data_IF_554594542642
#
_entry.id   IF_554594542642
#
_cell.length_a   1.000
_cell.length_b   1.000
_cell.length_c   1.000
_cell.angle_alpha   90.00
_cell.angle_beta   90.00
_cell.angle_gamma   90.00
#
_symmetry.space_group_name_H-M   'P 1'
#
loop_
_entity.id
_entity.type
_entity.pdbx_description
1 polymer ?
#
# COMPACT_ATOMS: atom_id res chain seq x y z
N UNK A 1 -9.63 24.26 12.41
CA UNK A 1 -9.26 23.84 10.86
C UNK A 1 -8.68 22.42 11.05
N UNK A 2 -8.83 21.50 10.37
CA UNK A 2 -8.06 20.55 10.41
C UNK A 2 -7.00 20.17 9.04
N UNK A 3 -5.62 20.47 8.90
CA UNK A 3 -4.76 20.35 8.48
C UNK A 3 -4.19 19.36 7.34
N UNK A 4 -4.79 19.56 6.25
CA UNK A 4 -4.32 17.74 5.72
C UNK A 4 -3.15 17.79 4.43
N UNK A 5 -2.84 16.80 4.29
CA UNK A 5 -1.65 16.69 3.24
C UNK A 5 -2.22 15.49 2.64
N UNK A 6 -2.21 15.62 1.27
CA UNK A 6 -2.91 14.33 -0.15
C UNK A 6 -1.54 14.02 -0.88
N UNK A 7 -0.96 12.05 -0.55
CA UNK A 7 -0.03 12.25 -1.23
C UNK A 7 -1.08 10.95 -2.38
N UNK A 8 -0.89 10.83 -3.28
CA UNK A 8 -1.43 9.96 -4.02
C UNK A 8 -0.46 10.44 -5.85
N UNK A 9 -0.21 9.32 -6.33
CA UNK A 9 0.43 9.62 -7.88
C UNK A 9 -0.20 9.97 -9.00
N UNK A 10 -1.99 9.28 -8.65
CA UNK A 10 -2.62 9.60 -9.38
C UNK A 10 -3.67 10.91 -9.50
N UNK A 11 -3.07 11.96 -10.83
CA UNK A 11 -3.54 13.05 -10.85
C UNK A 11 -5.24 13.40 -10.46
N UNK A 12 -5.66 12.49 -11.40
CA UNK A 12 -7.63 12.39 -11.27
C UNK A 12 -7.87 11.72 -9.59
N UNK A 13 -7.32 10.93 -9.32
CA UNK A 13 -7.67 10.72 -7.36
C UNK A 13 -7.26 11.81 -6.83
N UNK A 14 -6.42 12.62 -6.98
CA UNK A 14 -5.78 13.56 -6.00
C UNK A 14 -6.71 14.65 -6.30
N UNK A 15 -6.95 14.93 -7.34
CA UNK A 15 -7.92 16.08 -7.77
C UNK A 15 -9.23 15.94 -7.32
N UNK A 16 -9.69 14.64 -6.97
CA UNK A 16 -10.84 14.36 -6.59
C UNK A 16 -11.24 14.75 -5.36
N UNK A 17 -10.09 13.68 -4.33
CA UNK A 17 -9.91 14.22 -3.11
C UNK A 17 -9.21 15.23 -3.13
N UNK A 18 -9.61 16.25 -3.48
CA UNK A 18 -9.43 18.09 -3.11
C UNK A 18 -10.74 18.08 -3.36
N UNK A 19 -10.92 18.16 -4.03
CA UNK A 19 -12.59 18.92 -4.08
C UNK A 19 -13.11 18.34 -3.04
N UNK A 20 -13.15 17.00 -2.94
CA UNK A 20 -14.13 16.53 -1.94
C UNK A 20 -14.00 17.04 -0.31
N UNK A 21 -12.66 17.47 0.03
CA UNK A 21 -12.29 17.73 1.21
C UNK A 21 -12.26 19.44 1.14
N UNK A 22 -12.31 20.36 0.33
CA UNK A 22 -12.80 21.36 0.19
C UNK A 22 -14.51 21.84 -0.05
N UNK A 23 -15.14 20.95 -0.25
CA UNK A 23 -16.21 21.08 0.25
C UNK A 23 -16.59 21.33 1.61
N UNK A 24 -15.85 20.68 2.64
CA UNK A 24 -15.60 20.96 4.38
C UNK A 24 -15.06 22.09 4.71
N UNK A 25 -15.85 23.37 5.90
CA UNK A 25 -15.39 24.45 6.15
C UNK A 25 -14.22 23.99 7.21
N UNK A 26 -14.48 23.22 7.86
CA UNK A 26 -13.23 22.80 9.09
C UNK A 26 -12.10 22.01 8.62
N UNK A 27 -11.75 21.62 7.47
CA UNK A 27 -10.76 20.94 5.96
C UNK A 27 -10.10 22.30 5.96
N UNK A 28 -8.69 21.61 5.91
CA UNK A 28 -7.62 22.69 4.57
C UNK A 28 -6.58 21.62 4.46
N UNK A 29 -6.66 22.01 2.96
CA UNK A 29 -5.65 20.81 2.28
C UNK A 29 -4.09 21.73 2.08
N UNK A 30 -3.28 21.62 3.04
CA UNK A 30 -1.89 22.38 3.18
C UNK A 30 -0.66 21.78 2.46
N UNK A 31 -0.81 20.81 1.16
CA UNK A 31 0.05 20.62 0.55
C UNK A 31 -0.87 19.19 0.03
N UNK A 32 0.02 18.89 -1.34
CA UNK A 32 -0.34 17.76 -2.23
C UNK A 32 1.22 17.38 -2.77
N UNK A 33 1.31 15.89 -2.94
CA UNK A 33 2.34 15.27 -2.98
C UNK A 33 2.11 14.15 -3.89
N UNK A 34 2.60 13.94 -5.35
CA UNK A 34 2.57 12.92 -6.41
C UNK A 34 3.61 11.83 -6.08
N UNK A 35 4.29 11.60 -4.92
CA UNK A 35 5.26 10.68 -4.45
C UNK A 35 5.59 10.48 -3.56
N UNK A 36 5.96 9.51 -2.99
CA UNK A 36 6.59 9.63 -0.66
C UNK A 36 7.17 10.02 -0.76
N UNK A 37 8.70 10.38 -1.10
CA UNK A 37 9.73 11.06 -1.35
C UNK A 37 9.57 12.68 -0.69
N UNK A 38 8.39 13.40 -1.43
CA UNK A 38 7.65 14.39 -1.42
C UNK A 38 7.01 14.57 -0.65
N UNK A 39 6.12 13.83 -0.31
CA UNK A 39 5.03 13.38 0.96
C UNK A 39 6.15 13.54 2.08
N UNK A 40 7.03 12.99 2.46
CA UNK A 40 8.08 13.20 3.60
C UNK A 40 8.42 14.41 3.89
N UNK A 41 8.87 14.45 2.72
CA UNK A 41 8.90 16.35 3.01
C UNK A 41 8.37 17.55 3.00
N UNK A 42 7.16 17.15 3.16
CA UNK A 42 6.02 17.83 2.72
C UNK A 42 5.50 18.23 4.59
N UNK A 43 5.39 16.97 4.83
CA UNK A 43 4.35 16.42 6.03
C UNK A 43 5.66 17.25 7.21
N UNK A 44 7.04 16.73 7.47
CA UNK A 44 7.83 17.51 8.22
C UNK A 44 8.33 19.01 8.04
N UNK A 45 7.91 19.81 6.96
CA UNK A 45 8.04 20.70 7.10
C UNK A 45 6.69 21.72 7.38
N UNK A 46 5.09 21.30 7.34
CA UNK A 46 4.25 21.62 6.96
C UNK A 46 3.57 21.04 8.75
N UNK A 47 3.75 19.28 9.11
CA UNK A 47 3.07 19.24 10.25
C UNK A 47 2.06 19.23 10.20
N UNK A 48 1.43 18.47 9.12
CA UNK A 48 -0.32 18.24 9.09
C UNK A 48 -1.08 17.54 9.85
N UNK A 49 -2.24 17.73 10.39
CA UNK A 49 -2.79 17.01 11.27
C UNK A 49 -3.23 15.50 10.96
N UNK A 50 -3.36 15.79 9.95
CA UNK A 50 -3.88 14.64 8.98
C UNK A 50 -2.90 14.10 7.61
N UNK A 51 -2.18 13.01 7.23
CA UNK A 51 -1.83 12.77 6.28
C UNK A 51 -3.00 11.60 5.44
N UNK A 52 -3.15 12.12 3.95
CA UNK A 52 -4.03 10.85 3.44
C UNK A 52 -2.81 10.36 2.50
N UNK A 53 -2.56 9.14 2.10
CA UNK A 53 -1.37 8.46 1.43
C UNK A 53 -1.94 7.56 0.68
N UNK A 54 -1.48 7.17 -0.66
CA UNK A 54 -1.62 5.87 -1.20
C UNK A 54 -0.57 5.06 -0.91
N UNK A 55 -1.22 3.78 -0.88
CA UNK A 55 -0.27 2.69 -0.30
C UNK A 55 0.66 2.37 -1.63
N UNK A 56 0.45 3.06 -2.75
CA UNK A 56 1.39 2.53 -3.61
C UNK A 56 1.67 3.55 -4.67
N UNK A 57 3.03 4.30 -4.72
CA UNK A 57 3.44 5.38 -4.94
C UNK A 57 4.79 5.01 -5.71
N UNK A 58 4.86 5.97 -6.32
CA UNK A 58 6.54 5.99 -6.97
C UNK A 58 7.48 6.34 -5.81
N UNK A 59 8.90 5.38 -5.50
CA UNK A 59 10.10 6.14 -4.70
C UNK A 59 9.63 5.64 -3.40
N UNK A 60 8.96 6.19 -2.90
CA UNK A 60 8.47 5.13 -1.66
C UNK A 60 6.64 5.20 -1.40
N UNK A 61 6.38 4.11 -1.29
CA UNK A 61 4.95 3.91 -0.89
C UNK A 61 4.59 4.82 0.70
N UNK A 62 3.39 4.27 0.65
CA UNK A 62 2.31 4.80 2.19
C UNK A 62 3.49 4.66 3.10
N UNK A 63 3.09 2.82 3.08
CA UNK A 63 3.44 2.33 4.63
C UNK A 63 5.12 2.67 4.68
N UNK A 64 5.70 2.85 3.76
CA UNK A 64 7.06 3.44 3.77
C UNK A 64 7.24 4.98 4.31
N UNK A 65 6.28 5.51 3.23
CA UNK A 65 6.25 7.00 4.15
C UNK A 65 6.00 7.14 5.68
N UNK A 66 4.71 6.05 6.36
CA UNK A 66 4.47 6.15 7.60
C UNK A 66 4.96 5.91 8.61
N UNK A 67 6.07 4.97 8.19
CA UNK A 67 7.08 4.32 8.85
C UNK A 67 8.24 5.15 9.87
N UNK A 68 7.92 5.65 8.37
CA UNK A 68 9.65 7.16 8.29
C UNK A 68 8.84 8.06 9.41
N UNK A 69 7.67 8.86 8.94
CA UNK A 69 7.70 9.71 9.32
C UNK A 69 6.80 9.77 10.76
N UNK A 70 6.29 8.55 11.07
CA UNK A 70 5.39 8.53 12.83
C UNK A 70 6.34 8.95 13.56
N UNK A 71 7.29 8.09 13.59
CA UNK A 71 8.58 8.43 14.74
C UNK A 71 9.20 10.34 15.06
N UNK A 72 9.55 10.85 14.10
CA UNK A 72 9.18 12.26 13.93
C UNK A 72 8.14 13.07 14.10
N UNK A 73 6.30 12.79 13.85
CA UNK A 73 5.16 13.24 13.56
C UNK A 73 4.29 12.36 14.68
N UNK A 74 4.45 12.50 15.67
CA UNK A 74 3.75 11.13 16.32
C UNK A 74 2.37 11.71 16.60
N UNK A 75 2.02 13.10 16.59
CA UNK A 75 0.62 13.80 16.22
C UNK A 75 -0.21 13.66 15.23
N UNK A 76 0.71 13.32 14.13
CA UNK A 76 -0.03 13.38 12.69
C UNK A 76 -0.60 12.11 12.73
N UNK A 77 -2.16 12.16 12.34
CA UNK A 77 -2.70 10.81 11.94
C UNK A 77 -2.49 10.51 10.37
N UNK A 78 -2.53 9.22 10.07
CA UNK A 78 -2.37 8.43 8.33
C UNK A 78 -3.73 7.61 8.57
N UNK A 79 -3.79 7.86 7.06
CA UNK A 79 -5.18 7.49 6.54
C UNK A 79 -4.44 6.60 5.61
N UNK A 80 -4.32 5.53 4.99
CA UNK A 80 -4.24 5.05 3.77
C UNK A 80 -5.41 4.76 2.99
N UNK A 81 -5.05 5.37 1.76
CA UNK A 81 -6.30 5.87 0.90
C UNK A 81 -6.07 5.07 -0.36
N UNK A 82 -6.43 3.28 -0.50
CA UNK A 82 -6.17 2.23 -1.72
C UNK A 82 -7.08 1.69 -2.34
N UNK A 83 -6.38 1.31 -3.22
CA UNK A 83 -7.61 0.38 -4.15
C UNK A 83 -7.39 -0.94 -3.89
N UNK A 84 -6.24 -1.54 -2.63
CA UNK A 84 -6.27 -2.47 -2.11
C UNK A 84 -7.29 -3.12 -1.19
N UNK A 85 -8.00 -4.24 -1.42
CA UNK A 85 -8.88 -4.41 -0.10
C UNK A 85 -8.28 -5.58 0.51
N UNK A 86 -7.68 -6.24 0.47
CA UNK A 86 -6.87 -7.47 1.12
C UNK A 86 -6.71 -7.35 2.47
N UNK A 87 -7.09 -8.27 3.23
CA UNK A 87 -6.86 -8.09 4.80
C UNK A 87 -5.53 -7.83 4.94
N UNK A 88 -4.52 -8.44 4.61
CA UNK A 88 -3.37 -8.33 4.79
C UNK A 88 -2.66 -6.96 4.64
N UNK A 89 -3.03 -6.34 3.96
CA UNK A 89 -2.73 -4.88 3.70
C UNK A 89 -3.24 -3.97 4.65
N UNK A 90 -4.41 -4.03 5.33
CA UNK A 90 -4.61 -3.52 6.58
C UNK A 90 -4.15 -3.62 7.46
N UNK A 91 -3.70 -5.03 7.98
CA UNK A 91 -2.81 -5.79 8.94
C UNK A 91 -1.44 -4.93 8.98
N UNK A 92 -1.10 -4.62 7.95
CA UNK A 92 0.45 -4.56 7.71
C UNK A 92 0.05 -2.88 7.79
N UNK A 93 -1.15 -2.11 7.58
CA UNK A 93 -1.22 -0.50 7.70
C UNK A 93 -1.21 -0.20 8.94
N UNK A 94 -2.00 -1.44 9.83
CA UNK A 94 -2.16 -1.21 11.22
C UNK A 94 -1.13 -1.15 11.76
N UNK A 95 -0.23 -2.38 11.89
CA UNK A 95 0.66 -2.54 12.40
C UNK A 95 1.82 -1.65 12.38
N UNK A 96 2.17 -0.75 10.78
CA UNK A 96 2.79 0.59 10.72
C UNK A 96 2.20 1.65 11.46
N UNK A 97 0.73 1.79 12.04
CA UNK A 97 0.58 2.72 13.40
C UNK A 97 -0.35 3.58 12.26
N UNK A 98 -1.03 2.95 11.24
CA UNK A 98 -1.78 3.41 10.53
C UNK A 98 -3.31 3.67 11.55
N UNK A 99 -3.79 5.23 11.28
CA UNK A 99 -4.69 5.51 11.99
C UNK A 99 -6.21 5.42 11.35
N UNK A 100 -6.05 4.92 10.20
CA UNK A 100 -7.12 4.51 9.21
C UNK A 100 -6.98 3.86 7.91
N UNK A 101 -7.84 3.13 7.33
CA UNK A 101 -7.68 2.84 5.88
C UNK A 101 -8.86 3.45 5.03
N UNK A 102 -8.97 3.83 3.93
CA UNK A 102 -10.06 3.61 3.31
C UNK A 102 -10.15 3.65 1.85
N UNK A 103 -10.57 2.73 1.34
CA UNK A 103 -10.78 2.13 -0.25
C UNK A 103 -10.97 3.50 -1.57
N UNK A 104 -10.10 3.21 -2.21
CA UNK A 104 -10.90 4.48 -3.93
C UNK A 104 -12.00 4.10 -3.94
N UNK A 105 -12.29 2.67 -4.01
CA UNK A 105 -13.55 2.38 -4.71
C UNK A 105 -14.99 2.65 -3.75
N UNK A 106 -14.35 2.97 -2.50
CA UNK A 106 -15.68 3.05 -1.38
C UNK A 106 -16.97 4.72 -1.75
N UNK A 107 -17.49 4.62 -0.73
CA UNK A 107 -18.41 5.54 -0.89
C UNK A 107 -17.64 7.31 -0.40
N UNK A 108 -17.82 8.28 -1.22
CA UNK A 108 -17.29 9.68 -0.67
C UNK A 108 -17.17 9.99 0.37
N UNK A 109 -18.19 9.91 1.19
CA UNK A 109 -18.25 10.30 2.45
C UNK A 109 -17.35 9.45 3.28
N UNK A 110 -16.96 8.77 3.16
CA UNK A 110 -15.91 7.67 3.89
C UNK A 110 -14.24 8.64 4.11
N UNK A 111 -14.12 9.20 3.38
CA UNK A 111 -12.69 10.10 3.43
C UNK A 111 -13.10 10.83 4.85
N UNK A 112 -14.40 12.30 4.28
CA UNK A 112 -14.80 12.93 5.45
C UNK A 112 -14.80 12.32 6.81
N UNK A 113 -15.57 11.56 6.89
CA UNK A 113 -15.57 10.45 7.88
C UNK A 113 -14.34 10.08 8.37
N UNK A 114 -13.32 9.24 8.22
CA UNK A 114 -11.95 8.98 8.45
C UNK A 114 -11.21 9.66 9.06
N UNK A 115 -11.12 11.28 8.08
CA UNK A 115 -10.90 12.43 8.46
C UNK A 115 -10.95 12.52 10.27
N UNK A 116 -12.29 12.85 10.29
CA UNK A 116 -12.79 13.37 11.44
C UNK A 116 -12.32 12.64 12.44
N UNK A 117 -12.58 10.93 12.02
CA UNK A 117 -12.95 10.23 13.65
C UNK A 117 -11.26 10.25 13.37
N UNK A 118 -10.10 10.11 13.10
CA UNK A 118 -8.74 10.16 13.30
C UNK A 118 -8.47 11.59 14.05
N UNK A 119 -8.84 12.50 13.91
CA UNK A 119 -8.42 13.25 14.61
C UNK A 119 -9.25 13.30 15.86
N UNK A 120 -9.71 12.66 16.05
CA UNK A 120 -10.48 12.55 17.68
C UNK A 120 -9.92 11.22 18.10
N UNK A 121 -8.96 10.92 17.87
CA UNK A 121 -8.17 9.91 18.69
C UNK A 121 -9.21 8.03 18.17
N UNK A 122 -9.93 8.04 17.26
CA UNK A 122 -10.43 6.64 16.62
C UNK A 122 -10.19 6.26 15.87
N UNK A 123 -9.89 5.34 15.33
CA UNK A 123 -9.57 4.57 14.17
C UNK A 123 -10.29 4.30 12.97
N UNK A 124 -10.38 4.29 11.87
CA UNK A 124 -11.34 4.35 10.90
C UNK A 124 -11.21 3.40 9.70
N UNK A 125 -11.63 2.24 9.04
CA UNK A 125 -11.87 1.28 8.26
C UNK A 125 -12.98 0.99 7.81
N UNK A 126 -12.60 1.49 5.90
CA UNK A 126 -13.89 1.33 5.41
C UNK A 126 -14.87 -0.11 5.51
N UNK A 127 -16.24 0.10 5.86
CA UNK A 127 -17.04 -1.41 5.84
C UNK A 127 -16.84 -2.50 5.55
N UNK A 128 -16.76 -2.31 3.72
CA UNK A 128 -15.80 -3.59 3.24
C UNK A 128 -14.62 -4.34 3.68
N UNK A 129 -13.89 -3.77 4.34
CA UNK A 129 -13.11 -4.17 5.01
C UNK A 129 -13.08 -4.79 6.14
N UNK A 130 -13.79 -4.45 7.53
CA UNK A 130 -14.42 -5.02 8.30
C UNK A 130 -15.48 -6.37 8.05
N UNK A 131 -16.29 -6.26 6.81
CA UNK A 131 -16.88 -7.46 6.38
C UNK A 131 -15.52 -8.71 6.00
N UNK A 132 -14.83 -8.65 5.11
CA UNK A 132 -13.93 -9.28 4.94
C UNK A 132 -12.77 -9.67 6.08
N UNK A 133 -13.38 -9.00 6.82
CA UNK A 133 -11.89 -9.47 8.67
C UNK A 133 -13.12 -10.84 9.49
N UNK A 134 -14.52 -10.68 9.16
CA UNK A 134 -14.96 -11.66 10.13
C UNK A 134 -15.03 -12.75 9.71
N UNK A 135 -15.01 -12.79 8.55
CA UNK A 135 -14.90 -14.29 7.93
C UNK A 135 -13.68 -15.21 8.23
N UNK A 136 -12.85 -14.82 9.18
CA UNK A 136 -11.95 -15.90 8.93
C UNK A 136 -12.00 -16.81 10.55
N UNK A 137 -13.82 -16.83 10.80
CA UNK A 137 -14.03 -18.78 11.41
C UNK A 137 -13.83 -19.79 10.47
N UNK A 138 -12.72 -20.36 9.83
CA UNK A 138 -12.43 -21.39 9.20
C UNK A 138 -10.80 -21.45 8.87
N UNK A 139 -9.97 -22.91 8.49
CA UNK A 139 -8.96 -22.86 9.37
C UNK A 139 -7.37 -23.60 8.32
N UNK A 140 -6.77 -22.93 8.52
CA UNK A 140 -5.23 -24.01 8.84
C UNK A 140 -4.43 -24.42 7.82
N UNK A 141 -4.57 -23.72 6.70
CA UNK A 141 -3.13 -23.31 5.17
C UNK A 141 -2.93 -22.07 4.38
N UNK A 142 -3.28 -21.10 5.09
CA UNK A 142 -3.32 -20.28 4.61
C UNK A 142 -1.67 -19.39 5.33
N UNK A 143 -1.77 -19.81 6.91
CA UNK A 143 -0.79 -18.79 7.80
C UNK A 143 0.98 -19.80 7.19
N UNK A 144 0.66 -20.58 6.60
CA UNK A 144 2.12 -21.18 6.13
C UNK A 144 3.01 -21.11 5.16
N UNK A 145 1.87 -20.43 4.34
CA UNK A 145 2.26 -20.01 2.69
C UNK A 145 2.61 -18.70 3.11
N UNK A 146 1.83 -17.52 3.83
CA UNK A 146 1.90 -16.15 3.82
C UNK A 146 3.33 -15.91 4.47
N UNK A 147 3.70 -16.81 5.61
CA UNK A 147 4.82 -16.46 6.56
C UNK A 147 6.23 -16.60 4.80
N UNK A 148 5.91 -17.49 3.92
CA UNK A 148 6.65 -17.57 2.97
C UNK A 148 7.13 -16.58 2.55
N UNK A 149 5.73 -15.51 1.83
CA UNK A 149 6.58 -14.07 0.92
C UNK A 149 6.81 -13.29 1.59
N UNK A 150 6.35 -13.45 3.52
CA UNK A 150 6.52 -12.26 4.51
C UNK A 150 8.23 -12.64 4.67
N UNK A 151 8.80 -13.92 4.05
CA UNK A 151 10.46 -14.15 4.51
C UNK A 151 11.37 -13.56 3.46
N UNK A 152 10.66 -12.69 2.63
CA UNK A 152 11.40 -12.09 1.22
C UNK A 152 11.44 -10.33 1.56
N UNK A 153 12.96 -10.42 1.42
CA UNK A 153 13.45 -9.17 1.17
C UNK A 153 12.32 -8.34 0.62
N UNK A 154 12.24 -7.22 0.67
CA UNK A 154 11.97 -5.58 -0.21
C UNK A 154 12.20 -5.97 -1.82
N UNK A 155 13.41 -5.86 -1.67
CA UNK A 155 14.02 -6.50 -3.23
C UNK A 155 13.82 -7.98 -3.94
N UNK A 156 13.33 -8.69 -3.28
CA UNK A 156 13.37 -10.00 -3.79
C UNK A 156 11.36 -10.23 -4.09
N UNK A 157 10.56 -9.25 -3.15
CA UNK A 157 9.17 -8.98 -3.54
C UNK A 157 8.94 -8.36 -4.88
N UNK A 158 9.85 -7.00 -4.82
CA UNK A 158 9.89 -6.28 -5.87
C UNK A 158 9.89 -7.34 -7.35
N UNK A 159 11.17 -8.50 -7.07
CA UNK A 159 11.31 -9.11 -8.71
C UNK A 159 10.21 -9.89 -8.17
N UNK A 160 9.50 -10.52 -6.99
CA UNK A 160 8.35 -11.40 -7.40
C UNK A 160 7.32 -10.86 -8.02
N UNK A 161 7.01 -9.37 -7.29
CA UNK A 161 5.98 -8.56 -8.63
C UNK A 161 6.34 -8.86 -9.96
N UNK A 162 7.46 -8.59 -10.18
CA UNK A 162 7.88 -8.47 -11.96
C UNK A 162 7.68 -9.82 -12.68
N UNK A 163 8.07 -10.76 -11.79
CA UNK A 163 8.33 -12.30 -12.69
C UNK A 163 6.55 -12.66 -12.91
N UNK A 164 5.32 -12.09 -11.78
CA UNK A 164 4.07 -12.68 -12.22
C UNK A 164 3.67 -11.48 -13.55
N UNK A 165 3.92 -10.49 -13.29
CA UNK A 165 3.76 -9.32 -14.48
C UNK A 165 4.32 -9.89 -16.05
N UNK A 166 5.14 -11.19 -15.91
CA UNK A 166 5.82 -11.50 -16.88
C UNK A 166 6.42 -10.98 -17.28
N UNK A 167 7.42 -9.88 -16.71
CA UNK A 167 8.70 -9.54 -17.23
C UNK A 167 9.86 -10.05 -17.89
N UNK A 168 10.82 -10.17 -18.81
CA UNK A 168 12.02 -10.37 -18.73
C UNK A 168 13.01 -10.67 -17.87
N UNK A 169 14.26 -11.53 -17.71
CA UNK A 169 15.55 -10.72 -17.12
C UNK A 169 16.20 -9.26 -17.22
N UNK A 170 16.07 -8.94 -18.42
CA UNK A 170 16.39 -7.86 -18.81
C UNK A 170 15.70 -6.45 -18.33
N UNK A 171 14.50 -6.77 -18.97
CA UNK A 171 13.43 -5.97 -18.52
C UNK A 171 13.16 -5.34 -16.82
N UNK A 172 13.79 -6.37 -16.03
CA UNK A 172 13.48 -6.40 -14.42
C UNK A 172 14.90 -5.63 -14.14
N UNK A 173 16.01 -6.15 -15.01
CA UNK A 173 17.39 -5.43 -14.21
C UNK A 173 17.07 -3.56 -14.93
N UNK A 174 16.95 -3.40 -16.16
CA UNK A 174 16.55 -2.01 -16.33
C UNK A 174 16.02 -1.30 -15.20
N UNK A 175 14.93 -1.86 -15.05
CA UNK A 175 13.48 -1.16 -14.27
C UNK A 175 14.49 -0.90 -13.00
N UNK A 176 15.11 -1.92 -12.50
CA UNK A 176 16.23 -1.96 -10.82
C UNK A 176 17.19 -1.66 -10.93
N UNK A 177 17.49 -0.58 -12.07
CA UNK A 177 19.41 -0.48 -12.43
C UNK A 177 19.77 -1.37 -11.86
N UNK A 178 20.11 -2.53 -12.41
CA UNK A 178 21.16 -3.88 -11.67
C UNK A 178 21.28 -4.94 -13.41
N UNK A 179 22.28 -5.61 -12.71
CA UNK A 179 22.57 -6.44 -14.10
C UNK A 179 21.59 -7.26 -14.30
N UNK A 180 21.10 -8.07 -15.58
CA UNK A 180 20.97 -9.29 -15.40
C UNK A 180 21.61 -10.76 -14.42
N UNK A 181 22.05 -10.69 -14.45
CA UNK A 181 22.69 -11.67 -13.95
C UNK A 181 22.04 -11.70 -12.18
N UNK A 182 22.48 -10.99 -11.41
CA UNK A 182 21.64 -9.98 -10.51
C UNK A 182 20.62 -10.09 -10.08
N UNK A 183 19.69 -10.35 -11.04
CA UNK A 183 17.70 -10.37 -11.16
C UNK A 183 17.78 -11.82 -11.26
N UNK A 184 18.62 -12.73 -11.61
CA UNK A 184 18.74 -14.06 -11.78
C UNK A 184 18.95 -14.50 -10.18
N UNK A 185 20.14 -13.89 -9.26
CA UNK A 185 20.17 -14.54 -8.16
C UNK A 185 19.19 -14.01 -7.20
N UNK A 186 18.01 -12.93 -7.40
CA UNK A 186 17.24 -12.76 -6.98
C UNK A 186 15.72 -13.74 -7.40
N UNK A 187 15.70 -13.90 -8.51
CA UNK A 187 14.54 -15.54 -9.00
C UNK A 187 14.89 -16.66 -8.24
N UNK A 188 16.53 -16.97 -8.38
CA UNK A 188 16.68 -18.27 -7.84
C UNK A 188 16.67 -18.20 -5.94
N UNK A 189 16.81 -17.40 -5.33
CA UNK A 189 16.65 -16.81 -3.98
C UNK A 189 15.02 -16.94 -3.61
N UNK A 190 14.26 -16.67 -4.62
CA UNK A 190 12.59 -16.26 -4.42
C UNK A 190 12.14 -17.44 -4.60
N UNK A 191 12.53 -18.59 -5.58
CA UNK A 191 12.26 -19.95 -6.01
C UNK A 191 12.58 -20.66 -4.57
N UNK A 192 13.77 -20.89 -3.87
CA UNK A 192 14.86 -21.75 -3.18
C UNK A 192 13.70 -21.29 -1.41
N UNK A 193 13.42 -19.38 -1.41
CA UNK A 193 12.77 -19.39 -0.42
C UNK A 193 10.81 -20.28 0.08
N UNK A 194 10.52 -19.80 -1.31
CA UNK A 194 8.86 -20.33 -1.56
C UNK A 194 9.04 -21.51 -1.64
N UNK A 195 10.13 -22.39 -1.93
CA UNK A 195 9.90 -23.74 -2.24
C UNK A 195 9.19 -23.95 -3.76
N UNK A 196 9.40 -23.10 -4.08
CA UNK A 196 8.89 -23.02 -5.95
C UNK A 196 9.59 -23.98 -6.66
N UNK A 197 9.25 -24.41 -7.77
CA UNK A 197 9.95 -25.07 -8.79
C UNK A 197 9.92 -24.87 -10.46
N UNK A 198 9.14 -24.16 -10.63
CA UNK A 198 8.55 -23.76 -12.02
C UNK A 198 7.95 -22.53 -11.80
N UNK A 199 7.78 -21.21 -12.79
CA UNK A 199 7.08 -20.28 -13.00
C UNK A 199 5.67 -20.27 -13.26
N UNK A 200 5.23 -21.73 -13.36
CA UNK A 200 3.88 -22.50 -13.07
C UNK A 200 3.61 -22.23 -11.23
N UNK A 201 4.42 -22.79 -11.10
CA UNK A 201 4.33 -22.45 -9.50
C UNK A 201 4.01 -21.53 -8.50
N UNK A 202 5.13 -20.43 -9.53
CA UNK A 202 5.14 -19.24 -8.86
C UNK A 202 3.76 -18.30 -9.49
N UNK A 203 3.21 -18.82 -10.06
CA UNK A 203 1.90 -18.05 -10.64
C UNK A 203 0.47 -18.79 -9.62
N UNK A 204 0.68 -20.09 -9.48
CA UNK A 204 -0.72 -20.74 -8.40
C UNK A 204 0.31 -20.27 -7.00
N UNK A 205 1.59 -20.28 -6.58
CA UNK A 205 1.62 -19.24 -5.41
C UNK A 205 1.09 -17.61 -5.15
N UNK A 206 1.21 -17.13 -6.20
CA UNK A 206 0.69 -15.79 -6.52
C UNK A 206 -0.88 -15.79 -6.37
N UNK A 207 -1.62 -17.19 -6.73
CA UNK A 207 -2.66 -16.85 -6.89
C UNK A 207 -3.43 -17.62 -5.51
N UNK A 208 -2.82 -18.41 -5.11
CA UNK A 208 -3.08 -19.10 -3.94
C UNK A 208 -3.17 -18.41 -2.59
N UNK A 209 -2.18 -17.38 -2.29
CA UNK A 209 -1.60 -16.13 -1.42
C UNK A 209 -2.31 -15.12 -1.55
N UNK A 210 -2.91 -14.93 -2.84
CA UNK A 210 -3.78 -13.50 -2.70
C UNK A 210 -3.22 -12.52 -3.35
N UNK A 211 -2.02 -12.94 -3.54
CA UNK A 211 -1.22 -12.05 -4.13
C UNK A 211 -1.25 -11.24 -4.96
N UNK A 212 -1.81 -11.61 -6.13
CA UNK A 212 -2.29 -10.66 -7.49
C UNK A 212 -3.42 -11.48 -7.61
N UNK A 213 -4.26 -10.25 -8.08
CA UNK A 213 -5.41 -10.27 -9.22
C UNK A 213 -5.43 -10.77 -10.79
N UNK A 214 -6.76 -11.60 -10.87
CA UNK A 214 -6.65 -11.69 -12.07
C UNK A 214 -6.51 -10.30 -13.15
N UNK A 215 -6.73 -9.83 -12.54
CA UNK A 215 -6.62 -8.45 -13.61
C UNK A 215 -5.53 -7.66 -13.75
N UNK A 216 -4.63 -8.11 -12.92
CA UNK A 216 -3.04 -7.42 -12.75
C UNK A 216 -2.25 -8.09 -13.93
N UNK A 217 -2.92 -9.16 -14.50
CA UNK A 217 -2.60 -10.02 -15.71
C UNK A 217 -2.79 -9.66 -16.66
N UNK A 218 -2.83 -8.38 -17.52
CA UNK A 218 -2.69 -8.24 -18.95
C UNK A 218 -1.73 -9.52 -19.45
N UNK A 219 -2.77 -10.09 -20.13
CA UNK A 219 -2.20 -11.20 -21.17
C UNK A 219 -2.31 -10.27 -22.35
N UNK A 220 -0.93 -10.35 -23.01
CA UNK A 220 -0.54 -9.99 -24.23
C UNK A 220 -0.08 -11.39 -24.86
#
# INVERSE_FOLDING_TARGET
MIRILIADDHDIVRAGLRRLLETEPDLEIVAEADDGDRAVELARNLRPDVVIVDLAMPRLGGLACLAILKPSLPETRFIIFSMFEKESFVKEAIQAGASGYVLKGGASGDVIAAVRAVCHGDRFFSRRLLESMDENALPSTDRAKEAGYQALSSREKQVFRMMIHGKSTNEMGDLLCVSPKTVEKYRTSIHKKLGLKSNVDLMKYALQTGLVEVDDMQLQ
#
